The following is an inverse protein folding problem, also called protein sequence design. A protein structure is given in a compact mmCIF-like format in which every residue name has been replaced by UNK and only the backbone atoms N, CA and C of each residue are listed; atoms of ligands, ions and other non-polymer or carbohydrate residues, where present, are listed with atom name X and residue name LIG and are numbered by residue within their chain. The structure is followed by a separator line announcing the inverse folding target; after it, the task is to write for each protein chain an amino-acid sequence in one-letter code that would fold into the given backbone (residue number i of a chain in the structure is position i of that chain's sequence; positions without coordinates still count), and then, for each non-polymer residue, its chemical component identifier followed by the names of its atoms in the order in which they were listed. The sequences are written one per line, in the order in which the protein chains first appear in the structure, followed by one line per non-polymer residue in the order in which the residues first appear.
data_IF_875302897498
#
_entry.id   IF_875302897498
#
_cell.length_a   1.000
_cell.length_b   1.000
_cell.length_c   1.000
_cell.angle_alpha   90.00
_cell.angle_beta   90.00
_cell.angle_gamma   90.00
#
_symmetry.space_group_name_H-M   'P 1'
#
loop_
_entity.id
_entity.type
_entity.pdbx_description
1 polymer ?
#
# COMPACT_ATOMS: atom_id res chain seq x y z
N UNK A 1 -10.10 17.65 -27.93
CA UNK A 1 -10.65 18.80 -28.71
C UNK A 1 -10.13 20.31 -28.44
N UNK A 2 -9.67 20.51 -27.27
CA UNK A 2 -8.94 21.93 -27.44
C UNK A 2 -7.74 22.08 -28.33
N UNK A 3 -7.15 20.87 -27.91
CA UNK A 3 -5.91 21.44 -28.53
C UNK A 3 -5.44 20.86 -30.09
N UNK A 4 -6.39 20.57 -30.52
CA UNK A 4 -6.71 20.79 -32.31
C UNK A 4 -7.11 22.05 -32.96
N UNK A 5 -8.14 22.31 -31.47
CA UNK A 5 -8.32 23.91 -31.94
C UNK A 5 -7.28 24.66 -31.70
N UNK A 6 -6.59 24.74 -30.76
CA UNK A 6 -5.26 25.58 -30.62
C UNK A 6 -4.08 26.08 -31.93
N UNK A 7 -4.31 23.95 -32.30
CA UNK A 7 -3.31 23.81 -33.55
C UNK A 7 -3.70 24.56 -35.35
N UNK A 8 -4.77 24.21 -35.22
CA UNK A 8 -5.76 25.08 -36.02
C UNK A 8 -5.36 26.32 -36.23
N UNK A 9 -5.78 27.14 -35.12
CA UNK A 9 -5.56 28.31 -35.05
C UNK A 9 -4.04 28.94 -35.49
N UNK A 10 -3.40 28.06 -34.74
CA UNK A 10 -1.79 28.69 -34.49
C UNK A 10 -1.28 28.40 -36.14
N UNK A 11 -1.88 27.39 -36.81
CA UNK A 11 -1.54 26.72 -38.35
C UNK A 11 -2.28 28.14 -39.01
N UNK A 12 -3.15 28.57 -38.98
CA UNK A 12 -4.02 29.64 -39.54
C UNK A 12 -3.37 31.32 -39.43
N UNK A 13 -3.46 31.43 -37.86
CA UNK A 13 -2.13 32.94 -37.81
C UNK A 13 -0.75 32.48 -38.48
N UNK A 14 -0.15 31.84 -38.53
CA UNK A 14 1.61 31.18 -39.41
C UNK A 14 1.18 31.31 -40.63
N UNK A 15 0.27 31.43 -41.44
CA UNK A 15 -0.15 30.99 -42.75
C UNK A 15 -0.44 32.49 -43.10
N UNK A 16 -1.02 33.81 -42.22
CA UNK A 16 -1.35 35.16 -42.33
C UNK A 16 -0.50 35.48 -41.98
N UNK A 17 1.70 35.12 -41.59
CA UNK A 17 2.44 36.07 -42.00
C UNK A 17 2.29 37.46 -40.81
N UNK A 18 1.16 37.33 -39.56
CA UNK A 18 0.81 38.78 -39.30
C UNK A 18 1.04 38.70 -37.52
N UNK A 19 1.96 37.74 -37.41
CA UNK A 19 1.57 37.43 -35.74
C UNK A 19 3.36 37.78 -35.36
N UNK A 20 3.29 38.66 -34.60
CA UNK A 20 4.37 39.32 -33.70
C UNK A 20 4.86 38.00 -32.79
N UNK A 21 6.24 37.53 -32.68
CA UNK A 21 6.78 36.46 -31.63
C UNK A 21 5.97 36.25 -30.08
N UNK A 22 5.93 38.04 -30.02
CA UNK A 22 5.17 37.68 -28.78
C UNK A 22 3.55 37.97 -28.39
N UNK A 23 2.53 37.78 -29.41
CA UNK A 23 1.45 37.09 -29.34
C UNK A 23 1.37 35.96 -29.64
N UNK A 24 2.35 35.19 -30.12
CA UNK A 24 2.61 34.12 -30.04
C UNK A 24 2.72 33.51 -28.56
N UNK A 25 3.68 33.72 -27.92
CA UNK A 25 4.32 33.83 -26.42
C UNK A 25 2.84 34.11 -25.36
N UNK A 26 2.00 34.59 -25.86
CA UNK A 26 0.83 35.16 -24.69
C UNK A 26 -0.11 34.06 -25.01
N UNK A 27 0.03 33.62 -26.14
CA UNK A 27 -1.26 32.19 -26.71
C UNK A 27 -0.95 31.21 -26.07
N UNK A 28 0.53 30.36 -26.29
CA UNK A 28 1.44 29.45 -25.74
C UNK A 28 1.02 29.53 -23.87
N UNK A 29 1.46 30.82 -23.06
CA UNK A 29 1.29 31.43 -21.54
C UNK A 29 0.03 31.17 -21.05
N UNK A 30 -1.43 31.51 -22.12
CA UNK A 30 -2.77 31.44 -21.79
C UNK A 30 -3.22 29.85 -22.00
N UNK A 31 -2.71 29.31 -22.79
CA UNK A 31 -2.90 27.72 -22.77
C UNK A 31 -2.00 27.14 -21.56
N UNK A 32 -1.33 27.46 -21.29
CA UNK A 32 -0.41 26.81 -19.79
C UNK A 32 -1.26 27.66 -18.55
N UNK A 33 -1.37 28.55 -18.64
CA UNK A 33 -2.64 29.30 -17.40
C UNK A 33 -3.55 28.47 -17.34
N UNK A 34 -4.70 28.12 -18.47
CA UNK A 34 -6.14 27.51 -18.18
C UNK A 34 -6.16 26.25 -18.73
N UNK A 35 -5.50 25.54 -19.23
CA UNK A 35 -4.98 24.35 -19.77
C UNK A 35 -4.31 23.46 -18.29
N UNK A 36 -3.71 24.30 -17.38
CA UNK A 36 -3.17 23.43 -16.47
C UNK A 36 -3.49 23.31 -15.43
N UNK A 37 -4.71 23.22 -14.86
CA UNK A 37 -5.97 23.47 -13.83
C UNK A 37 -7.13 22.21 -14.07
N UNK A 38 -6.42 22.04 -15.50
CA UNK A 38 -8.06 20.88 -16.53
C UNK A 38 -6.87 19.58 -16.20
N UNK A 39 -5.70 19.61 -16.14
CA UNK A 39 -4.60 18.33 -16.00
C UNK A 39 -4.46 18.36 -14.90
N UNK A 40 -4.21 19.24 -14.13
CA UNK A 40 -3.54 18.92 -12.58
C UNK A 40 -5.22 18.57 -12.20
N UNK A 41 -5.64 17.46 -12.31
CA UNK A 41 -7.06 17.30 -10.67
C UNK A 41 -5.73 16.63 -10.31
N UNK A 42 -5.82 16.78 -8.76
CA UNK A 42 -4.89 16.34 -7.45
C UNK A 42 -4.76 15.20 -7.62
N UNK A 43 -3.70 14.75 -7.59
CA UNK A 43 -3.86 13.00 -7.76
C UNK A 43 -4.46 12.87 -6.53
N UNK A 44 -5.32 13.38 -5.78
CA UNK A 44 -6.37 12.87 -4.99
C UNK A 44 -7.17 11.95 -5.59
N UNK A 45 -7.79 12.58 -6.94
CA UNK A 45 -9.13 11.89 -7.57
C UNK A 45 -8.60 10.49 -8.00
N UNK A 46 -7.13 10.23 -8.04
CA UNK A 46 -7.05 8.88 -8.70
C UNK A 46 -7.04 8.17 -7.33
N UNK A 47 -6.78 8.22 -6.13
CA UNK A 47 -7.30 7.64 -5.03
C UNK A 47 -8.34 7.84 -4.39
N UNK A 48 -9.25 8.21 -5.17
CA UNK A 48 -11.04 8.41 -4.59
C UNK A 48 -11.39 6.82 -4.01
N UNK A 49 -12.07 6.99 -3.32
CA UNK A 49 -12.22 5.20 -2.78
C UNK A 49 -13.35 4.70 -3.52
N UNK A 50 -13.17 3.36 -4.70
CA UNK A 50 -13.39 2.95 -5.44
C UNK A 50 -14.88 2.87 -5.22
N UNK A 51 -16.07 3.49 -5.48
CA UNK A 51 -17.52 2.78 -4.72
C UNK A 51 -17.58 2.07 -6.35
N UNK A 52 -17.79 0.91 -6.45
CA UNK A 52 -18.43 0.00 -7.19
C UNK A 52 -18.09 -1.54 -7.20
N UNK A 53 -18.46 -1.91 -7.14
CA UNK A 53 -18.52 -3.95 -6.83
C UNK A 53 -17.22 -4.47 -6.13
N UNK A 54 -17.25 -4.87 -4.91
CA UNK A 54 -16.62 -5.72 -4.09
C UNK A 54 -15.52 -6.15 -3.89
N UNK A 55 -14.52 -4.75 -3.98
CA UNK A 55 -13.53 -4.95 -3.44
C UNK A 55 -13.57 -3.87 -1.92
N UNK A 56 -12.99 -4.11 -0.59
CA UNK A 56 -12.83 -3.13 0.36
C UNK A 56 -13.06 -1.70 -0.36
N UNK A 57 -13.88 -1.05 0.07
CA UNK A 57 -13.34 0.45 0.38
C UNK A 57 -12.20 0.67 0.86
N UNK A 58 -11.11 1.23 0.83
CA UNK A 58 -10.42 1.53 1.40
C UNK A 58 -10.53 3.27 1.83
N UNK A 59 -11.10 2.80 3.14
CA UNK A 59 -11.69 4.61 3.37
C UNK A 59 -10.95 5.72 3.73
N UNK A 60 -11.51 6.71 3.37
CA UNK A 60 -10.79 8.28 3.58
C UNK A 60 -9.66 7.78 4.46
N UNK A 61 -9.03 8.23 4.93
CA UNK A 61 -7.68 7.66 5.78
C UNK A 61 -7.82 7.21 7.24
N UNK A 62 -7.45 5.69 7.44
CA UNK A 62 -7.83 5.73 9.08
C UNK A 62 -6.49 6.82 9.06
N UNK A 63 -7.24 7.14 10.61
CA UNK A 63 -6.17 8.26 11.45
C UNK A 63 -4.72 7.38 11.39
N UNK A 64 -3.87 8.13 10.96
CA UNK A 64 -2.42 6.97 11.11
C UNK A 64 -2.07 6.57 12.49
N UNK A 65 -1.66 5.72 11.96
CA UNK A 65 -1.18 4.35 12.90
C UNK A 65 0.14 4.93 13.32
N UNK A 66 0.04 5.48 14.58
CA UNK A 66 1.30 6.16 15.15
C UNK A 66 2.41 5.07 15.14
N UNK A 67 3.75 5.30 15.34
CA UNK A 67 5.02 4.42 15.39
C UNK A 67 4.61 3.63 16.72
N UNK A 68 4.57 2.35 16.72
CA UNK A 68 5.04 1.70 18.23
C UNK A 68 5.77 2.16 19.11
N UNK A 69 5.21 2.61 20.11
CA UNK A 69 5.69 3.10 21.50
C UNK A 69 6.60 2.03 21.98
N UNK A 70 7.54 2.59 23.16
CA UNK A 70 8.21 1.44 24.15
C UNK A 70 7.57 0.35 24.51
N UNK A 71 6.35 -0.16 25.21
CA UNK A 71 5.60 -0.72 25.56
C UNK A 71 4.73 -1.84 24.39
N UNK A 72 4.57 -1.30 23.34
CA UNK A 72 3.94 -1.93 22.30
C UNK A 72 5.12 -2.65 21.91
N UNK A 73 6.41 -2.25 22.15
CA UNK A 73 7.24 -3.24 21.36
C UNK A 73 7.92 -4.27 22.11
N UNK A 74 7.67 -3.47 23.73
CA UNK A 74 7.70 -4.94 24.86
C UNK A 74 6.50 -6.19 25.02
N UNK A 75 5.40 -5.65 23.98
CA UNK A 75 4.34 -6.72 24.16
C UNK A 75 4.81 -7.66 22.70
N UNK A 76 5.81 -7.13 21.91
CA UNK A 76 6.10 -8.14 20.57
C UNK A 76 5.84 -7.40 19.46
N UNK A 77 4.71 -6.60 19.29
CA UNK A 77 4.58 -5.78 18.36
C UNK A 77 5.43 -4.69 18.02
N UNK A 78 5.73 -4.60 16.65
CA UNK A 78 6.11 -3.18 16.07
C UNK A 78 7.20 -3.50 15.00
N UNK A 79 7.92 -2.50 14.44
CA UNK A 79 8.39 -2.91 13.30
C UNK A 79 10.33 -2.72 13.42
N UNK A 80 10.91 -3.31 12.31
CA UNK A 80 12.27 -3.02 12.11
C UNK A 80 12.58 -3.19 10.67
N UNK A 81 13.76 -3.12 10.62
CA UNK A 81 15.10 -2.38 11.82
C UNK A 81 14.64 -1.30 11.49
N UNK A 82 15.30 -0.87 12.97
CA UNK A 82 15.41 0.66 13.32
C UNK A 82 16.67 1.57 11.44
N UNK A 83 16.10 2.44 11.08
CA UNK A 83 16.64 3.00 10.06
C UNK A 83 15.99 4.66 9.75
N UNK A 84 16.67 4.81 9.04
CA UNK A 84 16.24 6.47 9.00
C UNK A 84 15.06 6.80 8.23
N UNK A 85 14.57 7.39 8.68
CA UNK A 85 13.03 8.16 7.80
C UNK A 85 12.97 9.62 7.38
N UNK A 86 11.63 9.69 7.02
CA UNK A 86 11.88 10.61 5.72
C UNK A 86 10.43 11.11 5.83
N UNK A 87 10.08 12.42 5.19
CA UNK A 87 8.89 12.74 4.83
C UNK A 87 8.34 13.08 3.58
N UNK A 88 7.19 13.04 3.09
CA UNK A 88 7.28 13.23 1.99
C UNK A 88 7.19 14.82 0.91
N UNK A 89 8.08 15.54 1.77
CA UNK A 89 8.65 16.47 1.61
C UNK A 89 9.93 16.49 1.55
N UNK A 90 10.96 15.58 2.30
CA UNK A 90 11.93 15.52 2.18
C UNK A 90 12.52 13.76 1.89
N UNK A 91 12.24 12.96 0.84
CA UNK A 91 12.14 11.99 0.33
C UNK A 91 13.34 11.25 0.36
N UNK A 92 13.54 10.12 0.93
CA UNK A 92 15.01 9.41 0.72
C UNK A 92 15.55 9.62 -0.66
N UNK A 93 17.56 9.78 -0.65
CA UNK A 93 18.25 9.97 -1.74
C UNK A 93 18.96 8.37 -2.52
N UNK A 94 18.34 7.42 -1.23
CA UNK A 94 18.98 5.89 -1.76
C UNK A 94 17.52 5.10 -1.55
N UNK A 95 17.59 3.45 -2.12
CA UNK A 95 16.28 3.18 -1.97
C UNK A 95 16.60 2.01 -0.40
N UNK A 96 15.26 2.45 -0.25
CA UNK A 96 14.25 2.17 0.81
C UNK A 96 13.33 1.95 0.85
N UNK A 97 12.65 1.22 1.72
CA UNK A 97 11.16 0.78 1.65
C UNK A 97 10.46 1.70 2.80
N UNK A 98 8.95 1.60 2.82
CA UNK A 98 8.30 2.25 3.75
C UNK A 98 8.52 2.67 5.17
N UNK A 99 9.49 4.20 4.82
CA UNK A 99 10.17 5.00 5.85
C UNK A 99 9.89 6.36 5.62
N UNK A 100 8.54 6.83 5.23
CA UNK A 100 7.87 8.05 5.07
C UNK A 100 7.25 8.12 6.29
N UNK A 101 6.92 9.02 7.21
CA UNK A 101 6.79 9.03 8.24
C UNK A 101 5.49 10.17 8.73
N UNK A 102 4.88 11.09 7.46
CA UNK A 102 3.61 11.80 6.72
C UNK A 102 2.81 11.35 5.86
N UNK A 103 3.09 10.07 5.43
CA UNK A 103 2.14 9.94 4.25
C UNK A 103 0.74 9.77 4.60
N UNK A 104 -0.05 10.54 4.07
CA UNK A 104 -1.43 11.22 4.25
C UNK A 104 -2.85 9.84 3.95
N UNK A 105 -2.03 8.42 3.51
CA UNK A 105 -3.19 7.36 3.60
C UNK A 105 -2.81 6.44 4.52
N UNK A 106 -1.58 6.03 5.20
CA UNK A 106 -1.52 5.10 6.21
C UNK A 106 -0.47 5.87 7.01
N UNK A 107 -0.23 6.90 6.83
CA UNK A 107 0.37 7.64 8.71
C UNK A 107 1.68 7.35 8.51
N UNK A 108 2.43 6.52 9.13
CA UNK A 108 3.94 6.53 9.37
C UNK A 108 3.99 4.71 8.98
N UNK A 109 4.38 5.05 7.51
CA UNK A 109 4.80 3.86 6.48
C UNK A 109 5.53 2.45 7.47
N UNK A 110 5.91 2.68 8.90
CA UNK A 110 6.37 1.44 9.44
C UNK A 110 5.90 0.96 9.89
N UNK A 111 4.66 1.14 9.59
CA UNK A 111 2.94 0.46 10.34
C UNK A 111 2.57 -0.27 9.00
N UNK A 112 3.03 -0.96 8.24
CA UNK A 112 2.84 -1.20 6.85
C UNK A 112 2.36 -2.90 7.02
N UNK A 113 1.99 -3.15 8.14
CA UNK A 113 1.29 -4.68 8.42
C UNK A 113 0.16 -4.00 9.38
N UNK A 114 -1.25 -4.61 9.06
CA UNK A 114 -1.96 -4.28 9.96
C UNK A 114 -3.08 -4.89 9.88
N UNK A 115 -4.17 -5.49 10.80
CA UNK A 115 -5.39 -5.89 10.60
C UNK A 115 -6.37 -5.60 11.13
N UNK A 116 -7.93 -5.69 10.83
CA UNK A 116 -9.22 -5.36 10.94
C UNK A 116 -10.14 -6.52 10.54
N UNK A 117 -11.14 -6.51 11.85
CA UNK A 117 -12.43 -7.19 11.61
C UNK A 117 -13.16 -6.78 10.41
N UNK A 118 -13.55 -8.04 9.87
CA UNK A 118 -14.53 -7.76 8.23
C UNK A 118 -15.49 -8.93 8.36
N UNK A 119 -16.72 -8.11 7.58
CA UNK A 119 -18.05 -9.28 7.04
C UNK A 119 -17.57 -11.00 6.33
N UNK A 120 -17.87 -11.66 7.03
CA UNK A 120 -17.96 -12.96 6.18
C UNK A 120 -17.37 -13.10 4.52
N UNK A 121 -18.00 -12.23 4.29
CA UNK A 121 -17.80 -11.96 2.41
C UNK A 121 -16.55 -11.26 1.97
N UNK A 122 -15.46 -11.49 3.46
CA UNK A 122 -14.25 -10.78 3.15
C UNK A 122 -14.34 -8.91 2.13
N UNK A 123 -15.14 -8.75 2.17
CA UNK A 123 -15.90 -7.10 1.77
C UNK A 123 -15.60 -6.50 3.07
N UNK A 124 -15.33 -4.80 3.06
CA UNK A 124 -14.99 -4.10 3.45
C UNK A 124 -16.00 -3.38 4.73
N UNK A 125 -16.02 -3.31 5.54
CA UNK A 125 -16.58 -2.90 6.64
C UNK A 125 -15.49 -0.64 6.82
N UNK A 126 -15.77 -0.49 7.66
CA UNK A 126 -15.32 1.26 7.62
C UNK A 126 -14.62 0.98 8.87
N UNK A 127 -14.15 -0.28 9.66
CA UNK A 127 -13.35 -0.46 10.82
C UNK A 127 -12.03 0.11 10.71
N UNK A 128 -11.71 0.44 11.76
CA UNK A 128 -9.95 1.04 11.72
C UNK A 128 -8.85 0.04 11.61
N UNK A 129 -7.94 0.29 10.98
CA UNK A 129 -6.58 -0.87 11.09
C UNK A 129 -6.53 -0.92 12.52
N UNK A 130 -6.10 -2.13 13.55
CA UNK A 130 -4.82 -1.90 14.17
C UNK A 130 -3.65 -2.95 14.12
N UNK A 131 -3.30 -2.96 15.07
CA UNK A 131 -1.82 -3.79 15.44
C UNK A 131 -2.10 -4.82 16.46
N UNK A 132 -2.94 -4.70 17.38
CA UNK A 132 -3.50 -5.83 18.24
C UNK A 132 -4.81 -6.17 18.00
N UNK A 133 -5.32 -6.91 17.66
CA UNK A 133 -6.74 -7.57 17.66
C UNK A 133 -7.30 -8.56 18.58
N UNK A 134 -8.40 -8.23 19.07
CA UNK A 134 -8.95 -9.53 20.15
C UNK A 134 -9.94 -10.66 19.09
N UNK A 135 -9.67 -11.64 18.65
CA UNK A 135 -10.44 -12.28 18.06
C UNK A 135 -10.97 -13.82 18.37
N UNK A 136 -12.14 -14.12 18.12
CA UNK A 136 -13.22 -15.04 18.65
C UNK A 136 -13.52 -16.08 16.99
N UNK A 137 -14.16 -17.23 17.82
CA UNK A 137 -14.90 -17.94 16.62
C UNK A 137 -15.62 -17.60 15.64
N UNK A 138 -15.65 -17.82 14.37
CA UNK A 138 -16.76 -17.10 13.56
C UNK A 138 -16.56 -15.94 13.32
N UNK A 139 -15.67 -15.31 13.30
CA UNK A 139 -14.65 -13.91 13.07
C UNK A 139 -14.09 -13.83 11.20
N UNK A 140 -13.85 -12.96 10.80
CA UNK A 140 -13.09 -12.96 9.62
C UNK A 140 -12.60 -11.47 9.73
N UNK A 141 -11.00 -11.42 9.65
CA UNK A 141 -9.99 -10.64 9.83
C UNK A 141 -9.72 -10.32 8.20
N UNK A 142 -9.14 -8.82 7.79
CA UNK A 142 -8.56 -8.89 6.82
C UNK A 142 -7.62 -7.95 6.96
N UNK A 143 -6.42 -8.46 6.69
CA UNK A 143 -5.23 -7.86 6.68
C UNK A 143 -4.70 -7.40 5.52
N UNK A 144 -3.71 -5.72 6.03
CA UNK A 144 -3.08 -5.26 4.82
C UNK A 144 -1.88 -5.18 5.24
N UNK A 145 -0.89 -5.48 4.01
CA UNK A 145 1.00 -4.73 3.69
C UNK A 145 0.71 -3.93 2.99
N UNK A 146 1.46 -2.53 3.45
CA UNK A 146 1.39 -1.23 2.46
C UNK A 146 3.05 -1.48 1.81
N UNK A 147 3.62 -1.38 0.87
CA UNK A 147 4.84 -0.98 0.37
C UNK A 147 4.96 -0.19 -0.76
N UNK A 148 5.95 0.85 -0.13
CA UNK A 148 6.14 1.78 -1.13
C UNK A 148 8.00 2.05 -1.41
N UNK A 149 8.62 2.46 -2.34
CA UNK A 149 9.86 2.88 -2.58
C UNK A 149 10.23 4.09 -1.92
N UNK A 150 10.37 4.77 -1.03
CA UNK A 150 10.68 5.89 0.10
C UNK A 150 11.78 7.18 -0.83
N UNK A 151 11.95 6.81 -2.12
CA UNK A 151 12.66 7.73 -2.72
C UNK A 151 12.33 8.59 -3.55
N UNK A 152 12.81 9.77 -4.04
CA UNK A 152 11.99 10.63 -4.46
C UNK A 152 11.96 10.24 -5.89
N UNK A 153 11.09 10.56 -6.82
CA UNK A 153 10.62 10.01 -8.13
C UNK A 153 10.89 10.90 -8.84
N UNK A 154 11.55 11.47 -9.01
CA UNK A 154 12.71 12.09 -9.84
C UNK A 154 13.90 11.69 -10.00
N UNK A 155 14.44 11.15 -8.87
CA UNK A 155 15.46 10.01 -9.25
C UNK A 155 15.75 9.15 -9.50
N UNK A 156 14.24 7.96 -9.93
CA UNK A 156 14.30 7.16 -10.70
C UNK A 156 13.56 7.15 -12.43
N UNK A 157 13.77 8.43 -12.59
CA UNK A 157 13.51 8.38 -14.18
C UNK A 157 14.11 7.30 -15.60
N UNK A 158 15.32 7.13 -14.66
CA UNK A 158 16.22 6.10 -15.68
C UNK A 158 16.11 4.72 -14.98
N UNK A 159 14.94 4.52 -14.04
CA UNK A 159 15.09 3.36 -13.48
C UNK A 159 16.31 2.57 -11.99
N UNK A 160 17.27 3.95 -11.91
CA UNK A 160 18.63 3.34 -11.04
C UNK A 160 17.73 3.25 -9.83
N UNK A 161 17.03 3.97 -9.28
CA UNK A 161 16.94 3.89 -7.76
C UNK A 161 15.51 3.19 -7.77
N UNK A 162 15.02 2.29 -8.94
CA UNK A 162 14.14 1.15 -8.47
C UNK A 162 14.72 0.23 -7.29
N UNK A 163 13.41 -0.70 -7.03
CA UNK A 163 13.71 -1.59 -5.99
C UNK A 163 13.52 -2.86 -6.36
N UNK A 164 14.38 -3.37 -6.20
CA UNK A 164 14.66 -4.79 -6.89
C UNK A 164 14.69 -6.38 -6.21
N UNK A 165 14.22 -7.25 -6.30
CA UNK A 165 14.16 -8.72 -6.21
C UNK A 165 13.38 -8.44 -4.65
N UNK A 166 12.04 -7.68 -4.77
CA UNK A 166 10.95 -7.04 -3.60
C UNK A 166 10.41 -8.32 -3.57
N UNK A 167 9.82 -9.21 -2.49
CA UNK A 167 9.14 -10.04 -1.83
C UNK A 167 8.89 -9.86 -0.63
N UNK A 168 7.95 -10.33 -0.47
CA UNK A 168 6.61 -10.88 0.61
C UNK A 168 6.80 -11.48 0.76
N UNK A 169 7.19 -12.09 2.61
CA UNK A 169 6.90 -12.80 3.30
C UNK A 169 5.61 -12.57 4.31
N UNK A 170 4.48 -13.28 4.86
CA UNK A 170 3.62 -13.51 6.11
C UNK A 170 4.02 -14.70 6.72
N UNK A 171 4.28 -14.48 7.97
CA UNK A 171 3.66 -15.48 8.78
C UNK A 171 2.63 -15.27 9.46
N UNK A 172 2.13 -16.48 9.42
CA UNK A 172 0.40 -16.63 9.81
C UNK A 172 0.13 -17.62 10.44
N UNK A 173 0.23 -17.03 12.22
CA UNK A 173 0.17 -18.60 13.09
C UNK A 173 -1.14 -19.02 12.63
N UNK A 174 -1.20 -20.81 12.90
CA UNK A 174 -2.15 -21.99 12.96
C UNK A 174 -3.22 -21.58 13.90
N UNK A 175 -2.23 -21.29 14.76
CA UNK A 175 -3.74 -21.28 16.12
C UNK A 175 -3.15 -19.94 16.97
N UNK A 176 -3.99 -19.38 17.84
CA UNK A 176 -3.96 -18.77 19.05
C UNK A 176 -4.69 -19.11 20.09
N UNK A 177 -3.92 -19.59 21.38
CA UNK A 177 -4.56 -20.19 22.05
C UNK A 177 -3.51 -21.17 22.07
N UNK A 178 -4.32 -22.20 22.87
CA UNK A 178 -3.58 -23.65 23.74
C UNK A 178 -4.70 -24.47 22.80
N UNK A 179 -4.54 -25.22 21.81
CA UNK A 179 -5.69 -25.98 20.86
C UNK A 179 -5.99 -27.40 22.25
N UNK A 180 -4.71 -27.90 23.06
CA UNK A 180 -5.10 -29.15 23.67
C UNK A 180 -5.88 -28.74 25.00
N UNK A 181 -6.15 -27.45 25.34
CA UNK A 181 -6.96 -27.57 26.62
C UNK A 181 -8.20 -26.02 25.99
N UNK A 182 -7.73 -25.39 24.85
CA UNK A 182 -8.59 -24.78 24.41
C UNK A 182 -8.59 -23.48 25.37
N UNK A 183 -8.14 -23.35 25.44
CA UNK A 183 -7.33 -22.10 26.30
C UNK A 183 -7.26 -20.34 26.10
N UNK A 184 -7.24 -19.53 26.05
CA UNK A 184 -6.71 -18.13 26.44
C UNK A 184 -5.53 -17.92 25.58
N UNK A 185 -5.18 -17.22 24.92
CA UNK A 185 -3.87 -17.36 24.06
C UNK A 185 -3.81 -15.71 23.52
N UNK A 186 -2.09 -15.85 23.02
CA UNK A 186 -2.04 -14.86 21.99
C UNK A 186 -1.04 -15.29 21.19
N UNK A 187 -1.16 -14.81 19.84
CA UNK A 187 -0.20 -15.13 19.06
C UNK A 187 0.46 -14.07 17.88
N UNK A 188 1.64 -14.04 17.68
CA UNK A 188 2.19 -12.87 16.72
C UNK A 188 2.14 -13.46 15.08
N UNK A 189 1.43 -12.43 14.43
CA UNK A 189 1.74 -12.94 13.00
C UNK A 189 2.70 -11.56 12.43
N UNK A 190 3.29 -11.52 11.21
CA UNK A 190 4.32 -10.92 10.55
C UNK A 190 4.25 -10.74 9.46
N UNK A 191 4.80 -9.36 8.85
CA UNK A 191 5.10 -9.68 7.55
C UNK A 191 6.25 -8.92 7.18
N UNK A 192 6.74 -9.27 6.60
CA UNK A 192 8.36 -8.72 5.92
C UNK A 192 8.88 -9.13 4.63
N UNK A 193 9.46 -7.63 4.64
CA UNK A 193 9.42 -7.57 2.87
C UNK A 193 11.32 -7.30 3.07
N UNK A 194 11.48 -8.08 1.62
CA UNK A 194 13.17 -8.06 1.03
C UNK A 194 13.38 -7.42 -0.23
N UNK A 195 14.20 -7.11 -0.50
CA UNK A 195 14.52 -6.51 -1.56
C UNK A 195 16.35 -6.12 -1.62
N UNK A 196 16.86 -7.12 -2.47
CA UNK A 196 17.98 -7.12 -3.33
C UNK A 196 19.12 -5.70 -2.97
N UNK A 197 18.66 -4.64 -3.46
CA UNK A 197 19.14 -3.42 -3.43
C UNK A 197 18.70 -2.33 -2.66
N UNK A 198 17.69 -2.61 -1.31
CA UNK A 198 17.40 -1.20 -0.48
C UNK A 198 18.24 -1.04 0.67
N UNK A 199 18.82 -0.17 1.48
CA UNK A 199 18.90 -0.27 2.97
C UNK A 199 17.91 0.39 3.90
N UNK A 200 17.50 -0.53 4.83
CA UNK A 200 18.52 -1.92 5.06
C UNK A 200 17.95 -3.06 3.55
N UNK A 201 18.23 -4.10 3.38
CA UNK A 201 17.38 -4.83 2.56
C UNK A 201 16.49 -6.06 3.31
N UNK A 202 16.25 -6.13 4.62
CA UNK A 202 15.11 -6.61 5.03
C UNK A 202 13.99 -5.73 6.55
N UNK A 203 12.84 -5.89 6.33
CA UNK A 203 11.89 -4.86 6.85
C UNK A 203 10.83 -5.84 7.74
N UNK A 204 10.59 -5.96 8.59
CA UNK A 204 9.34 -6.45 9.78
C UNK A 204 8.35 -5.38 10.43
N UNK A 205 7.05 -5.74 9.98
CA UNK A 205 6.48 -5.76 11.17
C UNK A 205 5.82 -6.88 11.86
N UNK A 206 5.42 -6.61 12.97
CA UNK A 206 4.37 -7.69 13.58
C UNK A 206 2.86 -7.54 14.09
N UNK A 207 2.22 -8.18 14.28
CA UNK A 207 0.65 -7.80 14.11
C UNK A 207 0.35 -8.87 15.90
N UNK A 208 -0.09 -8.34 16.62
CA UNK A 208 -0.79 -9.37 18.02
C UNK A 208 -1.89 -9.83 17.85
N UNK A 209 -2.26 -10.80 17.62
CA UNK A 209 -3.55 -11.59 18.09
C UNK A 209 -4.01 -12.28 18.96
N UNK A 210 -4.78 -11.26 20.07
CA UNK A 210 -5.44 -12.23 21.10
C UNK A 210 -6.75 -12.79 21.66
N UNK A 211 -7.47 -14.13 21.86
CA UNK A 211 -8.33 -14.61 22.39
C UNK A 211 -8.99 -15.11 23.25
N UNK A 212 -9.62 -14.98 23.57
CA UNK A 212 -10.55 -15.76 25.57
C UNK A 212 -10.50 -17.19 25.14
N UNK A 213 -10.20 -18.03 24.03
CA UNK A 213 -10.36 -19.58 23.55
C UNK A 213 -9.56 -19.68 22.34
N UNK A 214 -9.08 -21.13 22.42
CA UNK A 214 -7.84 -21.61 21.50
C UNK A 214 -9.32 -21.77 19.96
N UNK A 215 -8.55 -20.52 19.03
CA UNK A 215 -9.07 -20.89 17.59
C UNK A 215 -7.77 -20.34 16.77
N UNK A 216 -8.51 -21.59 15.50
CA UNK A 216 -7.38 -21.24 14.14
C UNK A 216 -7.67 -20.65 13.12
N UNK A 217 -6.60 -20.06 12.19
CA UNK A 217 -6.54 -18.93 11.80
C UNK A 217 -6.65 -19.82 10.18
N UNK A 218 -7.24 -19.63 9.48
CA UNK A 218 -7.78 -20.31 7.99
C UNK A 218 -7.87 -19.22 7.25
N UNK A 219 -7.20 -19.17 5.82
CA UNK A 219 -6.74 -18.02 4.60
C UNK A 219 -7.85 -18.33 3.65
N UNK A 220 -8.89 -17.75 3.73
CA UNK A 220 -10.07 -17.49 2.92
C UNK A 220 -9.83 -17.61 1.71
N UNK A 221 -9.79 -18.74 0.46
CA UNK A 221 -9.35 -19.02 -0.39
C UNK A 221 -9.81 -18.05 -1.48
N UNK A 222 -8.85 -17.64 -2.48
CA UNK A 222 -8.97 -16.50 -3.45
C UNK A 222 -9.36 -14.95 -2.79
N UNK A 223 -9.01 -14.62 -1.69
CA UNK A 223 -9.17 -13.54 -1.00
C UNK A 223 -7.79 -12.59 -1.15
N UNK A 224 -6.97 -12.78 -1.71
CA UNK A 224 -5.75 -12.63 -1.71
C UNK A 224 -5.42 -11.45 -3.01
N UNK A 225 -5.06 -10.37 -3.01
CA UNK A 225 -5.10 -9.03 -3.97
C UNK A 225 -4.27 -7.92 -3.62
N UNK A 226 -3.63 -7.97 -4.43
CA UNK A 226 -2.55 -6.35 -5.15
C UNK A 226 -3.61 -5.45 -5.63
N UNK A 227 -3.67 -4.21 -5.01
CA UNK A 227 -3.95 -3.14 -5.46
C UNK A 227 -3.17 -1.93 -6.19
N UNK A 228 -3.42 -1.38 -6.78
CA UNK A 228 -1.92 -0.90 -6.89
C UNK A 228 -3.30 0.65 -8.34
N UNK A 229 -2.34 1.50 -8.83
CA UNK A 229 -2.85 2.57 -9.47
C UNK A 229 -2.14 1.30 -10.96
N UNK A 230 -1.54 0.87 -11.12
CA UNK A 230 -1.67 -0.43 -12.70
C UNK A 230 -2.55 -1.21 -13.01
N UNK A 231 -3.32 -2.02 -11.62
CA UNK A 231 -4.18 -3.04 -11.49
C UNK A 231 -5.53 -2.44 -11.05
N UNK A 232 -5.52 -0.76 -11.17
CA UNK A 232 -6.58 -0.43 -10.64
C UNK A 232 -7.94 -0.89 -9.46
N UNK A 233 -9.13 -0.87 -10.05
CA UNK A 233 -9.79 -1.49 -8.84
C UNK A 233 -9.96 -3.10 -8.87
N UNK A 234 -9.94 -3.42 -9.70
CA UNK A 234 -9.70 -4.94 -9.99
C UNK A 234 -8.76 -5.55 -9.06
N UNK A 235 -8.03 -4.90 -8.88
CA UNK A 235 -6.65 -5.54 -8.47
C UNK A 235 -5.64 -6.83 -9.04
N UNK A 236 -5.09 -7.58 -8.75
CA UNK A 236 -4.23 -8.45 -9.13
C UNK A 236 -4.66 -9.45 -8.45
N UNK A 237 -5.51 -10.82 -8.88
CA UNK A 237 -5.60 -11.80 -7.88
C UNK A 237 -4.08 -12.32 -7.64
N UNK A 238 -3.71 -12.64 -6.22
CA UNK A 238 -2.41 -13.40 -5.88
C UNK A 238 -2.38 -14.69 -5.38
N UNK A 239 -1.19 -15.64 -5.68
CA UNK A 239 -1.31 -16.86 -5.07
C UNK A 239 -1.11 -16.76 -3.68
N UNK A 240 -1.14 -17.52 -2.67
CA UNK A 240 -0.91 -18.08 -1.57
C UNK A 240 0.64 -18.24 -0.91
N UNK A 241 1.60 -18.08 -1.94
CA UNK A 241 2.85 -18.43 -2.09
C UNK A 241 3.44 -17.20 -1.12
N UNK A 242 2.77 -16.33 -0.55
CA UNK A 242 3.41 -15.63 0.22
C UNK A 242 3.35 -15.54 1.45
N UNK A 243 2.64 -17.01 2.22
CA UNK A 243 2.56 -17.68 3.13
C UNK A 243 3.70 -18.85 3.21
N UNK A 244 4.52 -18.86 2.62
CA UNK A 244 5.78 -19.86 2.38
C UNK A 244 6.86 -19.27 2.28
N UNK A 245 7.95 -20.29 2.63
CA UNK A 245 9.25 -19.85 2.30
C UNK A 245 9.43 -19.90 0.58
N UNK A 246 10.39 -19.08 -0.38
CA UNK A 246 10.88 -17.73 0.06
C UNK A 246 10.14 -16.52 0.36
N UNK A 247 9.02 -16.82 0.21
CA UNK A 247 7.92 -15.57 -0.44
C UNK A 247 7.68 -15.37 -1.07
N UNK A 248 7.31 -14.30 -1.46
CA UNK A 248 6.40 -13.79 -3.35
C UNK A 248 7.06 -12.33 -3.61
N UNK A 249 7.37 -12.65 -4.62
CA UNK A 249 7.85 -11.31 -5.38
C UNK A 249 6.45 -10.70 -5.70
N UNK A 250 6.88 -9.02 -5.10
CA UNK A 250 6.05 -8.00 -5.44
C UNK A 250 6.21 -7.22 -6.85
N UNK A 251 5.84 -6.72 -7.35
CA UNK A 251 5.98 -5.45 -7.87
C UNK A 251 4.39 -4.35 -8.61
N UNK A 252 5.15 -3.70 -9.26
CA UNK A 252 4.01 -2.53 -9.57
C UNK A 252 3.20 -3.06 -11.15
N UNK A 253 3.46 -3.80 -11.94
CA UNK A 253 2.98 -3.92 -13.14
C UNK A 253 2.88 -5.76 -13.46
N UNK A 254 3.50 -6.02 -12.41
CA UNK A 254 3.69 -7.64 -12.49
C UNK A 254 4.49 -8.07 -11.36
N UNK A 255 4.80 -9.52 -10.88
CA UNK A 255 4.79 -9.74 -9.88
C UNK A 255 6.82 -10.04 -10.10
N UNK A 256 7.21 -9.21 -10.75
CA UNK A 256 8.55 -9.08 -10.88
C UNK A 256 10.07 -9.18 -9.80
N UNK A 257 9.26 -8.35 -8.75
CA UNK A 257 10.23 -7.51 -7.90
C UNK A 257 10.64 -6.17 -7.86
N UNK A 258 10.30 -6.09 -9.16
CA UNK A 258 10.73 -4.76 -9.12
C UNK A 258 9.56 -3.26 -8.90
N UNK A 259 9.96 -2.31 -7.57
CA UNK A 259 9.30 -1.43 -7.35
C UNK A 259 10.14 -0.12 -7.18
N UNK A 260 9.99 0.97 -8.45
CA UNK A 260 10.05 2.14 -8.79
C UNK A 260 9.99 3.02 -7.53
N UNK A 261 10.17 3.92 -7.53
CA UNK A 261 10.36 4.59 -6.41
C UNK A 261 8.87 5.76 -6.69
N UNK A 262 8.85 6.29 -5.71
CA UNK A 262 7.88 7.22 -5.43
C UNK A 262 5.99 6.59 -5.05
N UNK A 263 5.32 7.25 -4.51
CA UNK A 263 4.07 7.16 -3.58
C UNK A 263 3.24 6.42 -4.98
N UNK A 264 3.43 6.95 -5.89
CA UNK A 264 2.27 6.54 -7.40
C UNK A 264 2.53 5.27 -7.25
N UNK A 265 3.84 5.08 -6.96
CA UNK A 265 4.16 2.80 -7.72
C UNK A 265 3.90 2.21 -6.56
N UNK A 266 3.17 2.87 -5.07
CA UNK A 266 2.74 2.05 -3.90
C UNK A 266 1.92 0.76 -4.10
N UNK A 267 1.95 0.23 -3.36
CA UNK A 267 1.19 -1.27 -3.23
C UNK A 267 0.43 -1.62 -2.25
N UNK A 268 -0.97 -2.12 -2.36
CA UNK A 268 -1.58 -2.70 -0.90
C UNK A 268 -2.00 -4.00 -1.54
N UNK A 269 -1.46 -4.49 -0.75
CA UNK A 269 -1.43 -6.28 -0.27
C UNK A 269 -2.81 -6.20 0.70
N UNK A 270 -3.91 -7.26 0.09
CA UNK A 270 -4.37 -7.83 1.31
C UNK A 270 -4.89 -8.94 1.25
N UNK A 271 -5.59 -9.87 2.24
CA UNK A 271 -5.77 -10.95 2.48
C UNK A 271 -7.04 -11.33 3.55
N UNK A 272 -7.71 -12.56 3.33
CA UNK A 272 -8.66 -12.35 4.26
C UNK A 272 -8.41 -14.08 5.38
N UNK A 273 -8.34 -14.00 6.33
CA UNK A 273 -8.81 -14.51 7.15
C UNK A 273 -10.05 -15.12 8.10
N UNK A 274 -10.23 -16.61 8.19
CA UNK A 274 -11.18 -16.99 8.67
C UNK A 274 -10.97 -17.74 10.19
N UNK A 275 -11.76 -17.07 11.30
CA UNK A 275 -11.67 -17.45 12.74
C UNK A 275 -12.18 -18.63 13.10
N UNK A 276 -11.91 -19.73 13.47
CA UNK A 276 -12.69 -20.90 13.82
C UNK A 276 -11.74 -21.87 15.15
N UNK A 277 -13.08 -21.72 15.99
CA UNK A 277 -12.78 -22.86 17.21
C UNK A 277 -11.93 -23.62 17.05
N UNK A 278 -11.12 -23.93 18.11
CA UNK A 278 -10.01 -25.31 17.95
C UNK A 278 -11.29 -26.30 18.29
N UNK A 279 -12.35 -26.56 18.94
CA UNK A 279 -13.31 -27.60 19.01
C UNK A 279 -14.16 -27.63 18.77
N UNK A 280 -14.38 -28.74 18.07
CA UNK A 280 -15.94 -29.16 17.32
C UNK A 280 -16.30 -30.04 18.14
#
# INVERSE_FOLDING_TARGET
MILVVCLLAWLYLRKQRKVEASVALAAVALVVAFGLPVLAKPIEDAWSPVTAGGLPTIPVPPLPIPAPDEKERALGTGWGPKREMFTLASPASYVTLNSITDNPYVGDERSFYAVRHIDKDCKSNALPWQRHEKIADGDYLLFRVYVENSVADNLDADGSHTAQGLRLKVDLPAVVGDPATGSAGQAETSATLIADNTNPNKYWYVVLLSSEESVRLDLVPRTSMLNNNHFGKSGLALPDSFLYEPGMQLGYDKLDGNLRAGYQYALYMSFCVKVSGTRS
#
